data_IF_591560357651
#
_entry.id   IF_591560357651
#
_cell.length_a   1.000
_cell.length_b   1.000
_cell.length_c   1.000
_cell.angle_alpha   90.00
_cell.angle_beta   90.00
_cell.angle_gamma   90.00
#
_symmetry.space_group_name_H-M   'P 1'
#
loop_
_entity.id
_entity.type
_entity.pdbx_description
1 polymer ?
#
# COMPACT_ATOMS: atom_id res chain seq x y z
N UNK A 1 2.62 10.37 3.58
CA UNK A 1 1.46 11.14 2.72
C UNK A 1 1.75 10.25 1.73
N UNK A 2 0.35 10.25 1.03
CA UNK A 2 0.74 9.14 -0.43
C UNK A 2 -0.18 10.52 -1.46
N UNK A 3 1.02 10.28 -2.50
CA UNK A 3 1.28 11.45 -3.64
C UNK A 3 0.53 10.77 -5.04
N UNK A 4 0.18 9.70 -5.31
CA UNK A 4 -0.35 8.80 -6.24
C UNK A 4 -0.76 7.82 -6.27
N UNK A 5 -1.53 7.11 -7.26
CA UNK A 5 -1.73 6.02 -7.39
C UNK A 5 -1.63 5.45 -9.07
N UNK A 6 -1.22 4.72 -8.92
CA UNK A 6 -0.83 3.99 -10.51
C UNK A 6 -2.05 3.05 -10.32
N UNK A 7 -2.91 2.27 -9.19
CA UNK A 7 -3.89 1.34 -9.69
C UNK A 7 -5.21 2.38 -8.92
N UNK A 8 -6.20 2.70 -10.46
CA UNK A 8 -7.19 3.65 -9.57
C UNK A 8 -8.57 2.57 -8.26
N UNK A 9 -8.12 1.54 -8.70
CA UNK A 9 -9.01 0.54 -7.53
C UNK A 9 -8.69 1.19 -6.39
N UNK A 10 -7.01 1.27 -5.85
CA UNK A 10 -6.62 1.30 -4.78
C UNK A 10 -7.09 2.87 -4.27
N UNK A 11 -6.63 3.81 -4.89
CA UNK A 11 -7.09 5.66 -5.37
C UNK A 11 -8.46 5.88 -4.85
N UNK A 12 -9.45 5.03 -5.52
CA UNK A 12 -10.52 5.12 -5.17
C UNK A 12 -11.56 4.52 -3.71
N UNK A 13 -10.88 3.06 -3.66
CA UNK A 13 -10.72 2.74 -2.32
C UNK A 13 -10.30 3.31 -1.09
N UNK A 14 -8.96 4.30 -1.00
CA UNK A 14 -8.12 5.20 -0.01
C UNK A 14 -9.19 6.37 0.44
N UNK A 15 -9.85 6.74 -1.09
CA UNK A 15 -10.59 8.69 -0.88
C UNK A 15 -12.08 7.27 -0.59
N UNK A 16 -12.47 6.83 -0.47
CA UNK A 16 -14.25 6.26 -0.66
C UNK A 16 -14.39 5.27 0.42
N UNK A 17 -13.35 4.83 0.81
CA UNK A 17 -13.54 2.97 1.72
C UNK A 17 -14.35 1.72 0.66
N UNK A 18 -14.77 2.60 -0.57
CA UNK A 18 -15.51 1.43 -1.49
C UNK A 18 -14.80 0.41 -1.75
N UNK A 19 -15.14 -0.85 -1.72
CA UNK A 19 -14.45 -2.08 -1.81
C UNK A 19 -14.64 -2.59 -3.69
N UNK A 20 -15.09 -1.39 -4.46
CA UNK A 20 -15.08 -1.53 -6.21
C UNK A 20 -13.40 -1.13 -6.21
N UNK A 21 -13.06 -2.24 -7.31
CA UNK A 21 -11.69 -2.35 -8.05
C UNK A 21 -10.66 -3.12 -6.74
N UNK A 22 -10.76 -3.39 -6.11
CA UNK A 22 -9.61 -4.23 -5.25
C UNK A 22 -10.63 -5.61 -4.96
N UNK A 23 -9.72 -6.65 -4.25
CA UNK A 23 -10.15 -7.67 -3.80
C UNK A 23 -10.77 -7.48 -3.04
N UNK A 24 -12.25 -7.93 -2.53
CA UNK A 24 -12.58 -7.92 -0.94
C UNK A 24 -12.10 -8.04 -0.20
N UNK A 25 -12.04 -9.41 0.03
CA UNK A 25 -10.74 -10.14 0.92
C UNK A 25 -9.79 -9.70 1.65
N UNK A 26 -9.41 -8.58 0.47
CA UNK A 26 -8.25 -7.73 1.38
C UNK A 26 -8.58 -6.35 1.51
N UNK A 27 -9.48 -6.10 2.14
CA UNK A 27 -10.01 -4.61 1.87
C UNK A 27 -9.36 -4.16 3.05
N UNK A 28 -9.67 -4.63 4.54
CA UNK A 28 -8.95 -5.11 5.61
C UNK A 28 -7.67 -4.51 6.17
N UNK A 29 -7.17 -5.31 5.02
CA UNK A 29 -5.46 -5.16 5.29
C UNK A 29 -4.64 -3.97 4.01
N UNK A 30 -5.31 -3.87 3.02
CA UNK A 30 -5.80 -2.71 1.92
C UNK A 30 -5.43 -1.19 3.12
N UNK A 31 -6.89 -1.36 3.63
CA UNK A 31 -6.83 -0.42 4.74
C UNK A 31 -5.80 -0.21 5.25
N UNK A 32 -5.28 -0.51 6.31
CA UNK A 32 -4.37 -0.75 7.33
C UNK A 32 -3.24 -0.11 6.42
N UNK A 33 -2.69 -0.91 5.48
CA UNK A 33 -1.50 -0.59 4.49
C UNK A 33 -1.61 0.39 4.21
N UNK A 34 -2.57 1.35 3.76
CA UNK A 34 -2.86 2.80 2.77
C UNK A 34 -2.80 3.42 3.86
N UNK A 35 -3.54 3.65 5.16
CA UNK A 35 -3.31 4.46 5.88
C UNK A 35 -1.79 4.54 6.70
N UNK A 36 -1.42 3.32 6.77
CA UNK A 36 -0.15 3.58 7.50
C UNK A 36 0.90 4.35 6.28
N UNK A 37 0.72 3.91 5.31
CA UNK A 37 1.27 4.47 4.17
C UNK A 37 1.46 6.23 3.75
N UNK A 38 0.24 6.26 4.78
CA UNK A 38 -0.31 7.82 4.21
C UNK A 38 0.31 8.50 5.31
N UNK A 39 0.86 8.05 6.52
CA UNK A 39 0.96 8.47 7.81
C UNK A 39 2.82 8.60 7.75
N UNK A 40 3.21 7.30 7.20
CA UNK A 40 5.03 7.07 7.07
C UNK A 40 5.13 8.83 6.68
N UNK A 41 6.91 8.55 7.48
CA UNK A 41 7.42 9.39 6.95
C UNK A 41 8.84 9.13 6.60
N UNK A 42 9.50 7.66 7.14
CA UNK A 42 10.29 7.12 6.07
C UNK A 42 9.46 5.38 5.79
N UNK A 43 10.73 4.79 4.98
CA UNK A 43 10.60 3.47 4.57
C UNK A 43 10.40 2.71 5.65
N UNK A 44 11.33 2.50 6.35
CA UNK A 44 11.34 1.77 8.05
C UNK A 44 9.71 2.13 8.53
N UNK A 45 9.20 3.17 8.51
CA UNK A 45 7.81 2.71 9.18
C UNK A 45 6.37 1.86 8.29
N UNK A 46 6.78 1.41 7.36
CA UNK A 46 6.39 0.59 6.65
C UNK A 46 6.83 -1.06 7.10
N UNK A 47 8.03 -0.83 7.55
CA UNK A 47 8.47 -2.18 8.21
C UNK A 47 7.87 -2.78 9.35
N UNK A 48 6.33 -3.60 9.41
CA UNK A 48 5.95 -3.69 10.09
C UNK A 48 5.83 -5.69 10.46
N UNK A 49 5.64 -6.21 11.81
CA UNK A 49 5.18 -7.50 12.03
C UNK A 49 4.59 -7.81 10.61
N UNK A 50 4.88 -8.56 9.71
CA UNK A 50 4.45 -9.26 8.67
C UNK A 50 3.60 -8.41 7.31
N UNK A 51 4.79 -7.42 7.32
CA UNK A 51 4.88 -6.40 6.19
C UNK A 51 5.02 -7.41 4.80
N UNK A 52 6.39 -8.00 5.27
CA UNK A 52 7.17 -8.53 4.40
C UNK A 52 7.68 -7.41 3.45
N UNK A 53 8.28 -6.56 4.10
CA UNK A 53 8.87 -5.24 3.18
C UNK A 53 10.13 -5.77 2.69
N UNK A 54 10.09 -5.80 1.35
CA UNK A 54 11.29 -6.07 1.19
C UNK A 54 11.41 -4.80 -0.84
N UNK A 55 12.80 -4.81 -0.88
CA UNK A 55 13.56 -4.00 -2.16
C UNK A 55 12.86 -5.02 -3.44
N UNK A 56 12.86 -4.51 -4.19
CA UNK A 56 11.87 -4.67 -5.64
C UNK A 56 13.63 -4.70 -6.21
N UNK A 57 13.87 -5.59 -7.62
CA UNK A 57 14.82 -5.19 -8.26
C UNK A 57 14.59 -4.83 -9.76
N UNK A 58 15.17 -5.07 -11.12
CA UNK A 58 15.85 -4.50 -12.05
C UNK A 58 14.28 -3.68 -12.49
N UNK A 59 13.64 -3.39 -13.08
CA UNK A 59 13.02 -2.34 -13.80
C UNK A 59 12.47 -1.45 -12.99
N UNK A 60 12.17 -1.59 -11.38
CA UNK A 60 11.61 -1.50 -9.83
C UNK A 60 12.22 -0.82 -9.35
N UNK A 61 14.08 -1.59 -9.52
CA UNK A 61 15.25 -0.58 -8.39
C UNK A 61 14.86 0.71 -7.77
N UNK A 62 14.97 0.85 -6.62
CA UNK A 62 14.39 1.82 -5.39
C UNK A 62 13.26 1.83 -5.36
N UNK A 63 12.09 0.82 -5.54
CA UNK A 63 10.93 0.54 -5.07
C UNK A 63 11.00 -0.93 -4.29
N UNK A 64 9.71 -0.55 -3.16
CA UNK A 64 9.71 -1.75 -2.12
C UNK A 64 8.28 -2.64 -2.29
N UNK A 65 8.04 -2.96 -1.90
CA UNK A 65 6.34 -4.03 -1.40
C UNK A 65 6.27 -4.26 -0.03
N UNK A 66 4.93 -3.87 0.09
CA UNK A 66 4.79 -4.98 0.99
C UNK A 66 3.67 -6.12 1.02
N UNK A 67 3.90 -7.36 1.38
CA UNK A 67 2.28 -8.47 1.25
C UNK A 67 0.78 -7.77 1.64
N UNK A 68 0.39 -8.04 1.01
CA UNK A 68 -1.51 -8.03 1.13
C UNK A 68 -1.74 -9.34 1.14
#
# INVERSE_FOLDING_TARGET
MIKSFKHKGLEDFFYTRKNKGIRPEHAKRLERILDRLNAANEVKDMNYPGSDLHKLSGDKQGQYADKV
#
